data_IF_747376352280
#
_entry.id   IF_747376352280
#
_cell.length_a   1.000
_cell.length_b   1.000
_cell.length_c   1.000
_cell.angle_alpha   90.00
_cell.angle_beta   90.00
_cell.angle_gamma   90.00
#
_symmetry.space_group_name_H-M   'P 1'
#
loop_
_entity.id
_entity.type
_entity.pdbx_description
1 polymer ?
#
# COMPACT_ATOMS: atom_id res chain seq x y z
N UNK A 1 72.07 -32.54 -62.53
CA UNK A 1 73.26 -33.39 -62.77
C UNK A 1 72.17 -34.14 -61.32
N UNK A 2 71.65 -35.53 -61.65
CA UNK A 2 71.41 -36.72 -60.83
C UNK A 2 71.37 -36.95 -59.72
N UNK A 3 69.78 -37.40 -58.80
CA UNK A 3 69.41 -38.95 -59.04
C UNK A 3 70.80 -39.81 -58.55
N UNK A 4 71.18 -40.05 -57.42
CA UNK A 4 70.01 -41.34 -56.75
C UNK A 4 70.53 -42.09 -55.55
N UNK A 5 70.35 -43.25 -54.69
CA UNK A 5 69.31 -43.30 -53.91
C UNK A 5 69.66 -44.43 -52.58
N UNK A 6 68.71 -44.68 -51.79
CA UNK A 6 68.28 -46.23 -51.22
C UNK A 6 69.05 -46.06 -49.93
N UNK A 7 69.37 -47.01 -48.74
CA UNK A 7 67.98 -47.80 -47.90
C UNK A 7 68.63 -48.58 -47.04
N UNK A 8 67.66 -48.48 -45.67
CA UNK A 8 67.70 -49.87 -44.90
C UNK A 8 67.55 -49.67 -43.44
N UNK A 9 66.86 -50.34 -43.02
CA UNK A 9 66.17 -50.58 -41.40
C UNK A 9 66.97 -51.35 -40.82
N UNK A 10 66.23 -51.17 -39.20
CA UNK A 10 66.23 -52.13 -38.33
C UNK A 10 67.27 -51.87 -36.94
N UNK A 11 66.88 -51.93 -35.73
CA UNK A 11 67.14 -52.67 -34.79
C UNK A 11 66.45 -52.29 -33.46
N UNK A 12 66.08 -52.66 -32.83
CA UNK A 12 64.83 -51.84 -31.55
C UNK A 12 65.95 -52.23 -30.40
N UNK A 13 65.25 -51.66 -29.48
CA UNK A 13 65.34 -52.00 -27.70
C UNK A 13 64.89 -50.82 -27.13
N UNK A 14 64.08 -50.99 -25.95
CA UNK A 14 63.14 -50.67 -25.15
C UNK A 14 63.01 -49.77 -23.76
N UNK A 15 62.64 -48.80 -23.34
CA UNK A 15 61.88 -48.65 -22.01
C UNK A 15 62.92 -46.93 -21.64
N UNK A 16 61.53 -46.46 -20.95
CA UNK A 16 60.91 -46.39 -20.20
C UNK A 16 59.67 -44.96 -20.48
N UNK A 17 58.49 -45.13 -19.56
CA UNK A 17 57.13 -43.98 -20.01
C UNK A 17 57.45 -43.39 -18.92
N UNK A 18 57.15 -41.94 -19.49
CA UNK A 18 56.61 -41.12 -18.30
C UNK A 18 55.52 -40.36 -18.22
N UNK A 19 54.98 -40.07 -17.23
CA UNK A 19 53.53 -39.51 -16.58
C UNK A 19 52.93 -38.23 -17.51
N UNK A 20 51.70 -38.41 -17.46
CA UNK A 20 51.08 -37.25 -18.23
C UNK A 20 51.26 -35.56 -17.99
N UNK A 21 51.80 -34.91 -19.09
CA UNK A 21 52.01 -33.19 -18.72
C UNK A 21 51.00 -32.59 -17.77
N UNK A 22 50.80 -31.58 -17.15
CA UNK A 22 50.04 -31.77 -16.70
C UNK A 22 48.95 -30.15 -17.59
N UNK A 23 47.82 -29.80 -17.12
CA UNK A 23 47.27 -28.50 -17.44
C UNK A 23 47.65 -27.66 -17.20
N UNK A 24 48.32 -27.24 -18.29
CA UNK A 24 48.84 -25.56 -18.65
C UNK A 24 47.60 -24.60 -18.82
N UNK A 25 47.09 -24.23 -17.18
CA UNK A 25 46.29 -23.32 -16.72
C UNK A 25 47.00 -22.10 -17.43
N UNK A 26 47.06 -21.53 -18.85
CA UNK A 26 47.26 -20.30 -19.45
C UNK A 26 46.63 -18.87 -18.14
N UNK A 27 47.28 -18.44 -17.70
CA UNK A 27 46.61 -17.53 -16.65
C UNK A 27 46.73 -16.37 -17.95
N UNK A 28 45.49 -15.97 -18.35
CA UNK A 28 45.00 -14.98 -19.09
C UNK A 28 44.79 -14.19 -18.00
N UNK A 29 46.09 -13.15 -17.70
CA UNK A 29 46.14 -12.03 -16.78
C UNK A 29 47.45 -11.70 -17.56
N UNK A 30 47.36 -10.40 -18.23
CA UNK A 30 47.76 -9.25 -18.49
C UNK A 30 49.04 -9.24 -20.02
N UNK A 31 48.25 -9.45 -21.03
CA UNK A 31 48.54 -8.60 -22.02
C UNK A 31 46.69 -8.12 -22.70
N UNK A 32 47.05 -7.13 -22.09
CA UNK A 32 45.97 -5.93 -22.30
C UNK A 32 46.53 -5.13 -23.91
N UNK A 33 46.26 -5.47 -25.15
CA UNK A 33 47.10 -4.88 -26.20
C UNK A 33 46.92 -3.68 -25.93
N UNK A 34 48.05 -3.23 -26.30
CA UNK A 34 47.93 -1.49 -26.27
C UNK A 34 47.10 -0.90 -27.62
N UNK A 35 46.82 -1.61 -28.30
CA UNK A 35 45.54 -1.25 -29.36
C UNK A 35 44.40 -1.11 -28.94
N UNK A 36 43.85 -2.30 -28.22
CA UNK A 36 42.67 -2.32 -27.55
C UNK A 36 42.43 -0.97 -26.20
N UNK A 37 43.78 -1.20 -25.36
CA UNK A 37 43.75 0.01 -24.45
C UNK A 37 42.90 1.56 -25.08
N UNK A 38 43.99 1.93 -26.47
CA UNK A 38 43.75 2.71 -27.16
C UNK A 38 42.37 2.96 -27.52
N UNK A 39 41.53 1.99 -28.18
CA UNK A 39 39.78 2.10 -28.58
C UNK A 39 38.94 2.20 -27.31
N UNK A 40 39.37 1.60 -26.32
CA UNK A 40 38.61 1.37 -24.96
C UNK A 40 38.65 3.43 -24.54
N UNK A 41 39.59 3.88 -25.10
CA UNK A 41 40.19 5.23 -24.32
C UNK A 41 39.26 6.18 -25.45
N UNK A 42 39.16 5.86 -26.85
CA UNK A 42 38.38 6.54 -27.78
C UNK A 42 37.06 6.44 -27.34
N UNK A 43 36.89 5.17 -27.14
CA UNK A 43 35.35 4.65 -26.99
C UNK A 43 34.81 5.81 -25.77
N UNK A 44 35.30 5.94 -24.65
CA UNK A 44 35.37 6.39 -23.28
C UNK A 44 34.87 8.34 -23.99
N UNK A 45 35.94 8.63 -24.51
CA UNK A 45 35.67 9.98 -24.81
C UNK A 45 35.15 9.99 -25.94
N UNK A 46 34.76 9.30 -26.81
CA UNK A 46 33.18 9.49 -27.50
C UNK A 46 31.79 9.30 -27.08
N UNK A 47 32.09 8.55 -25.81
CA UNK A 47 30.63 8.72 -24.97
C UNK A 47 30.45 9.92 -24.56
N UNK A 48 32.06 10.37 -24.00
CA UNK A 48 31.83 11.86 -22.98
C UNK A 48 30.88 13.05 -23.98
N UNK A 49 31.72 13.07 -25.44
CA UNK A 49 31.37 13.80 -26.66
C UNK A 49 29.96 13.60 -26.58
N UNK A 50 29.15 12.42 -26.46
CA UNK A 50 27.94 12.56 -26.66
C UNK A 50 27.17 12.48 -25.89
N UNK A 51 27.10 12.64 -24.56
CA UNK A 51 27.32 12.95 -22.96
C UNK A 51 26.82 14.65 -23.05
N UNK A 52 28.04 15.05 -23.38
CA UNK A 52 28.18 16.63 -23.63
C UNK A 52 27.13 17.06 -24.78
N UNK A 53 27.12 16.52 -26.20
CA UNK A 53 25.99 16.75 -27.31
C UNK A 53 24.61 16.42 -27.11
N UNK A 54 24.31 15.44 -26.00
CA UNK A 54 22.99 15.57 -25.72
C UNK A 54 22.74 17.10 -24.96
N UNK A 55 23.64 16.99 -23.66
CA UNK A 55 23.35 18.16 -23.09
C UNK A 55 23.52 19.52 -23.41
N UNK A 56 24.30 19.76 -24.91
CA UNK A 56 24.16 21.13 -25.15
C UNK A 56 22.77 20.79 -26.49
N UNK A 57 22.47 20.21 -26.90
CA UNK A 57 21.18 19.93 -27.54
C UNK A 57 19.53 20.37 -26.41
N UNK A 58 19.87 20.05 -24.86
CA UNK A 58 18.90 19.72 -24.18
C UNK A 58 18.83 21.51 -23.87
N UNK A 59 19.92 21.72 -24.00
CA UNK A 59 19.77 23.85 -23.82
C UNK A 59 19.19 24.22 -25.03
N UNK A 60 19.35 23.88 -26.26
CA UNK A 60 19.24 24.76 -27.49
C UNK A 60 17.70 25.19 -27.24
N UNK A 61 16.84 24.80 -26.62
CA UNK A 61 15.22 25.34 -26.57
C UNK A 61 15.23 26.34 -25.28
N UNK A 62 16.08 26.48 -24.41
CA UNK A 62 16.27 27.19 -23.55
C UNK A 62 16.71 28.39 -24.39
N UNK A 63 17.82 28.20 -24.83
CA UNK A 63 18.48 29.26 -25.69
C UNK A 63 17.80 30.20 -26.95
N UNK A 64 16.70 29.26 -27.41
CA UNK A 64 15.62 30.04 -28.19
C UNK A 64 14.36 30.50 -28.01
N UNK A 65 14.29 30.22 -26.25
CA UNK A 65 12.94 30.60 -25.83
C UNK A 65 13.42 32.24 -25.58
N UNK A 66 15.00 32.36 -25.21
CA UNK A 66 15.37 33.40 -24.65
C UNK A 66 15.86 33.89 -25.54
N UNK A 67 16.03 33.71 -27.03
CA UNK A 67 16.12 34.79 -27.85
C UNK A 67 14.81 35.30 -28.45
N UNK A 68 13.61 34.79 -28.07
CA UNK A 68 12.25 34.94 -28.50
C UNK A 68 11.71 35.93 -27.30
N UNK A 69 12.18 35.63 -26.17
CA UNK A 69 11.84 36.73 -25.40
C UNK A 69 12.26 38.02 -25.67
N UNK A 70 13.89 37.94 -25.89
CA UNK A 70 14.89 39.19 -26.03
C UNK A 70 13.87 40.06 -27.58
N UNK A 71 13.76 39.58 -28.37
CA UNK A 71 13.08 40.02 -29.37
C UNK A 71 11.55 40.69 -29.25
N UNK A 72 11.03 39.84 -28.53
CA UNK A 72 9.62 40.21 -27.85
C UNK A 72 9.55 41.24 -27.07
N UNK A 73 10.16 42.00 -26.00
CA UNK A 73 11.07 42.62 -25.15
C UNK A 73 11.51 43.99 -25.99
N UNK A 74 12.24 43.83 -27.01
CA UNK A 74 12.84 44.91 -27.92
C UNK A 74 11.46 45.11 -28.70
N UNK A 75 10.51 44.48 -29.03
CA UNK A 75 9.50 45.02 -29.55
C UNK A 75 8.45 45.99 -28.80
N UNK A 76 8.74 45.31 -28.12
CA UNK A 76 7.36 46.35 -26.52
C UNK A 76 7.60 47.47 -26.57
N UNK A 77 9.28 47.63 -26.01
CA UNK A 77 10.25 48.89 -26.01
C UNK A 77 10.20 49.65 -27.28
N UNK A 78 10.25 49.17 -28.40
CA UNK A 78 10.05 50.31 -29.86
C UNK A 78 8.60 50.76 -29.82
N UNK A 79 7.54 50.10 -29.34
CA UNK A 79 6.13 50.27 -29.05
C UNK A 79 5.72 51.57 -28.10
N UNK A 80 6.46 51.12 -27.03
CA UNK A 80 6.11 52.18 -25.84
C UNK A 80 7.21 53.32 -26.24
N UNK A 81 8.11 53.39 -26.57
CA UNK A 81 9.02 54.44 -27.50
C UNK A 81 8.13 55.52 -27.81
N UNK A 82 7.47 54.58 -29.20
CA UNK A 82 6.10 55.33 -30.04
C UNK A 82 5.39 55.73 -29.89
N UNK A 83 4.71 55.32 -28.56
CA UNK A 83 3.01 56.16 -27.96
C UNK A 83 4.16 56.72 -26.86
N UNK A 84 5.10 57.24 -26.43
CA UNK A 84 5.79 58.22 -25.62
C UNK A 84 5.78 59.41 -26.55
N UNK A 85 6.48 59.19 -27.66
CA UNK A 85 7.14 60.19 -28.97
C UNK A 85 5.33 60.84 -29.50
N UNK A 86 4.22 60.04 -29.31
CA UNK A 86 3.10 60.53 -29.49
C UNK A 86 2.39 61.01 -28.75
N UNK A 87 2.58 60.86 -27.27
CA UNK A 87 2.16 61.78 -26.11
C UNK A 87 2.67 62.98 -26.31
N UNK A 88 3.94 62.88 -25.87
CA UNK A 88 5.06 63.69 -26.48
C UNK A 88 4.31 64.99 -27.30
N UNK A 89 4.46 64.91 -28.27
CA UNK A 89 3.49 65.75 -29.19
C UNK A 89 2.39 66.09 -29.03
N UNK A 90 1.74 65.27 -28.87
CA UNK A 90 0.16 65.99 -28.26
C UNK A 90 0.34 66.85 -27.12
N UNK A 91 1.00 66.84 -26.36
CA UNK A 91 1.70 67.78 -25.02
C UNK A 91 2.14 69.10 -25.33
N UNK A 92 3.08 68.91 -26.44
CA UNK A 92 3.33 69.87 -27.45
C UNK A 92 2.34 70.65 -27.63
N UNK A 93 1.80 70.02 -28.81
CA UNK A 93 1.03 70.33 -28.88
C UNK A 93 -0.55 71.78 -28.41
N UNK A 94 -0.67 71.17 -26.91
CA UNK A 94 -1.80 71.35 -25.97
C UNK A 94 -0.90 72.71 -25.25
N UNK A 95 0.50 72.21 -25.22
CA UNK A 95 1.22 73.66 -24.82
C UNK A 95 1.35 74.78 -25.78
N UNK A 96 1.50 75.04 -26.99
CA UNK A 96 1.35 75.14 -28.00
C UNK A 96 0.37 76.56 -27.76
N UNK A 97 -0.96 75.76 -28.22
CA UNK A 97 -2.18 75.76 -27.97
C UNK A 97 -2.98 76.56 -26.47
N UNK A 98 -2.57 76.14 -25.30
CA UNK A 98 -2.21 77.04 -24.38
C UNK A 98 -1.67 78.56 -24.46
N UNK A 99 -0.39 78.31 -24.97
CA UNK A 99 0.51 80.03 -25.13
C UNK A 99 -0.61 80.64 -25.99
N UNK A 100 -0.95 80.05 -27.45
CA UNK A 100 -1.89 80.78 -28.29
C UNK A 100 -3.01 81.54 -27.35
N UNK A 101 -3.55 80.53 -26.54
CA UNK A 101 -5.07 81.28 -25.74
C UNK A 101 -4.53 82.64 -24.57
N UNK A 102 -3.45 82.42 -24.47
CA UNK A 102 -2.66 83.38 -23.10
C UNK A 102 -1.96 84.50 -23.93
N UNK A 103 -1.66 84.02 -24.93
CA UNK A 103 -1.49 85.65 -25.77
C UNK A 103 -2.81 85.90 -25.97
N UNK A 104 -3.81 85.27 -26.55
CA UNK A 104 -5.46 85.89 -27.04
C UNK A 104 -6.19 86.74 -25.30
N UNK A 105 -5.74 86.35 -24.91
CA UNK A 105 -6.14 86.28 -23.21
C UNK A 105 -5.37 88.03 -22.76
N UNK A 106 -4.14 88.45 -23.21
CA UNK A 106 -3.82 89.26 -23.14
C UNK A 106 -4.23 90.82 -23.97
N UNK A 107 -4.96 90.44 -25.01
CA UNK A 107 -5.88 90.90 -25.76
C UNK A 107 -7.21 90.95 -25.74
N UNK A 108 -7.45 92.12 -24.72
CA UNK A 108 -8.98 92.04 -23.98
C UNK A 108 -10.07 91.88 -24.67
N UNK A 109 -11.05 90.49 -25.04
CA UNK A 109 -11.81 90.65 -25.59
C UNK A 109 -12.71 89.12 -24.70
N UNK A 110 -13.53 89.15 -24.34
CA UNK A 110 -14.79 88.76 -23.22
C UNK A 110 -14.75 87.14 -23.61
N UNK A 111 -14.19 86.49 -22.72
CA UNK A 111 -14.21 84.84 -22.87
C UNK A 111 -16.13 84.70 -22.56
N UNK A 112 -16.22 83.96 -23.60
CA UNK A 112 -17.43 82.94 -23.71
C UNK A 112 -16.97 82.02 -22.48
N UNK A 113 -18.09 82.23 -21.01
CA UNK A 113 -17.53 81.65 -19.95
C UNK A 113 -18.36 80.24 -20.36
N UNK A 114 -17.45 79.14 -20.22
CA UNK A 114 -18.68 77.63 -20.32
C UNK A 114 -19.75 77.73 -19.71
N UNK A 115 -20.85 77.06 -20.27
CA UNK A 115 -22.34 76.84 -19.96
C UNK A 115 -21.95 75.95 -18.15
N UNK A 116 -22.47 76.66 -16.81
CA UNK A 116 -22.38 76.44 -15.86
C UNK A 116 -22.41 74.70 -15.44
N UNK A 117 -23.60 74.41 -16.06
CA UNK A 117 -24.40 73.40 -16.57
C UNK A 117 -23.51 71.70 -17.34
N UNK A 118 -22.59 72.33 -18.02
CA UNK A 118 -21.19 71.78 -18.77
C UNK A 118 -20.11 71.29 -17.57
N UNK A 119 -20.09 72.39 -17.00
CA UNK A 119 -18.73 72.57 -16.10
C UNK A 119 -19.38 71.61 -14.59
N UNK A 120 -20.27 71.48 -13.76
CA UNK A 120 -20.67 70.99 -13.45
C UNK A 120 -20.90 69.10 -13.73
N UNK A 121 -21.69 68.99 -14.65
CA UNK A 121 -21.71 67.70 -15.38
C UNK A 121 -20.38 66.46 -15.22
N UNK A 122 -18.98 67.76 -15.55
CA UNK A 122 -17.74 67.32 -15.67
C UNK A 122 -17.24 67.06 -14.65
N UNK A 123 -17.49 68.08 -13.82
CA UNK A 123 -16.83 67.87 -12.30
C UNK A 123 -17.51 66.39 -11.31
N UNK A 124 -18.78 66.20 -11.87
CA UNK A 124 -19.42 65.25 -11.03
C UNK A 124 -18.83 63.86 -12.23
N UNK A 125 -18.64 63.88 -13.26
CA UNK A 125 -18.21 62.43 -14.18
C UNK A 125 -16.35 62.77 -13.65
N UNK A 126 -15.91 63.38 -13.02
CA UNK A 126 -14.68 63.17 -12.83
C UNK A 126 -14.85 62.61 -11.06
N UNK A 127 -15.56 62.97 -10.42
CA UNK A 127 -16.07 62.76 -9.23
C UNK A 127 -15.92 61.53 -9.06
N UNK A 128 -16.89 60.62 -9.67
CA UNK A 128 -17.73 59.21 -10.23
C UNK A 128 -16.77 58.57 -10.63
N UNK A 129 -15.57 59.04 -11.80
CA UNK A 129 -14.57 58.33 -12.30
C UNK A 129 -13.33 57.91 -11.24
N UNK A 130 -13.25 59.37 -10.31
CA UNK A 130 -12.29 59.02 -9.22
C UNK A 130 -12.98 57.97 -8.02
N UNK A 131 -14.15 57.87 -8.10
CA UNK A 131 -14.44 57.00 -6.91
C UNK A 131 -14.84 55.64 -7.59
N UNK A 132 -14.73 55.16 -8.45
CA UNK A 132 -14.64 54.07 -9.11
C UNK A 132 -12.99 53.62 -9.06
N UNK A 133 -12.41 54.52 -9.55
CA UNK A 133 -10.82 54.53 -9.25
C UNK A 133 -10.06 54.07 -7.53
N UNK A 134 -10.26 54.65 -7.02
CA UNK A 134 -10.60 54.01 -5.76
C UNK A 134 -11.37 52.79 -5.22
N UNK A 135 -12.44 52.75 -5.64
CA UNK A 135 -13.01 51.24 -5.52
C UNK A 135 -12.44 50.28 -6.54
N UNK A 136 -11.73 50.37 -7.39
CA UNK A 136 -10.61 49.40 -7.93
C UNK A 136 -10.03 49.14 -7.21
N UNK A 137 -8.82 50.21 -7.20
CA UNK A 137 -7.73 50.26 -6.26
C UNK A 137 -8.09 49.58 -5.03
N UNK A 138 -9.18 49.10 -3.89
CA UNK A 138 -9.29 48.42 -3.09
C UNK A 138 -9.67 46.96 -3.34
N UNK A 139 -10.24 46.66 -4.24
CA UNK A 139 -10.61 45.76 -4.60
C UNK A 139 -8.97 45.09 -4.92
N UNK A 140 -8.19 45.45 -5.84
CA UNK A 140 -7.10 44.60 -6.00
C UNK A 140 -6.05 44.56 -5.03
N UNK A 141 -5.97 45.53 -3.93
CA UNK A 141 -5.61 45.34 -2.58
C UNK A 141 -5.79 44.53 -1.53
N UNK A 142 -7.31 44.15 -2.27
CA UNK A 142 -7.82 42.81 -1.42
C UNK A 142 -7.48 41.49 -1.80
N UNK A 143 -7.23 41.47 -3.55
CA UNK A 143 -7.05 40.22 -4.19
C UNK A 143 -5.63 40.30 -3.98
N UNK A 144 -4.76 41.39 -4.30
CA UNK A 144 -3.55 41.17 -3.69
C UNK A 144 -2.75 40.30 -2.35
N UNK A 145 -3.65 40.79 -0.85
CA UNK A 145 -3.66 40.11 -0.05
C UNK A 145 -4.14 38.75 -0.05
N UNK A 146 -4.69 38.69 -0.17
CA UNK A 146 -5.45 37.35 -0.63
C UNK A 146 -4.71 36.60 -1.09
N UNK A 147 -3.84 36.51 -2.24
CA UNK A 147 -2.99 35.88 -3.23
C UNK A 147 -2.17 35.97 -2.46
N UNK A 148 -1.51 37.00 -1.42
CA UNK A 148 0.20 36.76 -0.60
C UNK A 148 -0.02 36.05 0.19
N UNK A 149 -1.78 35.69 1.29
CA UNK A 149 -1.39 34.79 2.15
C UNK A 149 -1.53 33.53 1.37
N UNK A 150 -2.03 33.17 0.38
CA UNK A 150 -2.24 31.68 -0.41
C UNK A 150 -0.53 31.49 -0.89
N UNK A 151 -0.25 32.31 -1.40
CA UNK A 151 1.64 32.08 -1.90
C UNK A 151 2.10 32.27 -0.24
N UNK A 152 1.91 32.21 0.72
CA UNK A 152 2.51 32.37 2.00
C UNK A 152 2.24 30.67 2.55
N UNK A 153 0.93 30.24 2.39
CA UNK A 153 0.64 28.87 2.70
C UNK A 153 1.14 28.30 1.87
N UNK A 154 1.79 28.52 0.85
CA UNK A 154 2.12 27.20 -0.45
C UNK A 154 3.43 27.01 0.05
N UNK A 155 3.85 28.30 0.27
CA UNK A 155 5.54 28.33 0.78
C UNK A 155 5.31 27.31 1.80
N UNK A 156 5.08 27.49 3.20
CA UNK A 156 4.67 26.81 3.97
C UNK A 156 4.82 25.12 3.84
N UNK A 157 3.89 24.78 3.51
CA UNK A 157 3.72 23.42 2.68
C UNK A 157 4.76 22.89 1.99
N UNK A 158 5.53 23.85 1.13
CA UNK A 158 6.77 23.40 0.39
C UNK A 158 7.89 23.61 1.24
N UNK A 159 8.25 23.64 2.46
CA UNK A 159 8.99 23.72 3.43
C UNK A 159 8.57 22.66 4.09
N UNK A 160 7.84 22.60 4.68
CA UNK A 160 7.34 21.34 5.16
C UNK A 160 7.86 19.51 4.54
N UNK A 161 7.14 19.95 3.18
CA UNK A 161 7.65 19.04 2.35
C UNK A 161 9.30 19.03 1.74
N UNK A 162 9.98 20.13 2.02
CA UNK A 162 11.23 19.91 1.88
C UNK A 162 11.65 19.58 2.74
N UNK A 163 11.44 19.34 3.92
CA UNK A 163 11.75 18.60 5.70
C UNK A 163 11.66 17.25 5.46
N UNK A 164 10.54 17.25 4.64
CA UNK A 164 10.37 15.83 4.95
C UNK A 164 11.15 15.41 4.50
N UNK A 165 11.42 15.29 2.66
CA UNK A 165 12.44 14.85 2.04
C UNK A 165 13.68 14.57 2.35
N UNK A 166 14.85 15.83 3.02
CA UNK A 166 15.59 16.09 3.71
C UNK A 166 15.70 15.18 4.76
N UNK A 167 14.76 15.19 5.85
CA UNK A 167 14.48 13.62 6.43
C UNK A 167 15.04 12.34 6.01
N UNK A 168 14.15 12.15 5.10
CA UNK A 168 14.27 10.43 4.43
C UNK A 168 15.64 10.78 3.56
N UNK A 169 16.28 12.09 3.02
CA UNK A 169 17.57 11.88 2.42
C UNK A 169 18.92 11.26 3.41
N UNK A 170 18.63 12.18 4.62
CA UNK A 170 19.33 11.89 5.79
C UNK A 170 19.30 10.85 6.31
N UNK A 171 18.32 9.93 6.46
CA UNK A 171 18.24 8.69 7.19
C UNK A 171 19.32 7.83 6.45
N UNK A 172 20.01 7.11 7.57
CA UNK A 172 21.13 6.72 6.84
C UNK A 172 20.57 5.22 5.86
N UNK A 173 21.42 4.56 4.92
CA UNK A 173 21.04 3.82 4.41
C UNK A 173 20.69 2.46 4.94
N UNK A 174 21.53 2.11 5.96
CA UNK A 174 21.03 0.87 6.69
C UNK A 174 19.84 0.68 7.49
N UNK A 175 19.40 1.93 7.76
CA UNK A 175 18.05 2.02 8.63
C UNK A 175 16.71 1.85 7.66
N UNK A 176 16.84 2.15 6.03
CA UNK A 176 16.10 1.55 5.03
C UNK A 176 15.95 0.21 4.65
N UNK A 177 17.51 -0.08 4.45
CA UNK A 177 17.84 -1.55 4.17
C UNK A 177 16.87 -2.52 5.46
N UNK A 178 17.05 -2.29 6.51
CA UNK A 178 16.46 -2.89 7.88
C UNK A 178 15.26 -2.63 7.76
N UNK A 179 14.43 -1.71 7.22
CA UNK A 179 13.00 -1.67 6.90
C UNK A 179 12.26 -2.66 5.90
N UNK A 180 13.33 -2.50 4.60
CA UNK A 180 13.10 -3.01 3.43
C UNK A 180 12.96 -4.75 3.81
N UNK A 181 14.05 -5.30 4.52
CA UNK A 181 14.01 -6.51 4.83
C UNK A 181 13.11 -7.07 5.96
N UNK A 182 12.19 -5.77 6.80
CA UNK A 182 11.40 -6.16 7.47
C UNK A 182 9.90 -6.61 6.92
N UNK A 183 9.73 -5.43 6.17
CA UNK A 183 8.37 -5.68 4.70
C UNK A 183 8.73 -6.46 4.01
N UNK A 184 9.50 -7.38 3.46
CA UNK A 184 9.39 -7.93 2.43
C UNK A 184 9.23 -9.58 3.31
N UNK A 185 9.81 -9.59 4.65
CA UNK A 185 9.79 -10.70 5.26
C UNK A 185 8.25 -11.04 5.72
N UNK A 186 7.57 -9.88 6.16
CA UNK A 186 6.14 -9.72 6.15
C UNK A 186 5.08 -9.62 5.23
N UNK A 187 5.80 -9.60 3.73
CA UNK A 187 5.30 -9.79 2.97
C UNK A 187 5.20 -10.99 2.43
N UNK A 188 6.19 -11.72 2.40
CA UNK A 188 6.59 -13.11 1.83
C UNK A 188 5.31 -14.34 3.78
N UNK A 189 5.49 -13.85 4.23
CA UNK A 189 4.49 -14.57 5.18
C UNK A 189 3.03 -14.44 5.18
N UNK A 190 3.03 -13.19 4.39
CA UNK A 190 1.65 -13.08 4.29
C UNK A 190 1.12 -13.82 2.48
N UNK A 191 1.70 -13.91 2.06
CA UNK A 191 1.72 -14.44 0.46
C UNK A 191 1.78 -15.79 0.92
N UNK A 192 2.69 -16.39 2.21
CA UNK A 192 2.49 -18.01 2.27
C UNK A 192 1.17 -18.05 3.18
N UNK A 193 0.61 -17.36 3.70
CA UNK A 193 -0.76 -17.92 4.44
C UNK A 193 -1.96 -17.85 3.37
N UNK A 194 -1.76 -16.55 2.87
CA UNK A 194 -2.54 -16.28 1.18
C UNK A 194 -2.84 -17.51 0.66
N UNK A 195 -1.59 -18.44 0.19
CA UNK A 195 -1.29 -19.31 -0.66
C UNK A 195 -1.90 -20.69 0.34
N UNK A 196 -2.04 -20.90 1.10
CA UNK A 196 -2.47 -21.70 1.92
C UNK A 196 -3.67 -21.63 2.29
N UNK A 197 -4.68 -20.64 2.37
CA UNK A 197 -5.49 -20.16 2.42
C UNK A 197 -6.56 -20.65 1.01
N UNK A 198 -5.91 -20.17 0.36
CA UNK A 198 -6.39 -20.74 -1.62
C UNK A 198 -6.57 -22.32 -1.83
N UNK A 199 -5.75 -22.57 -1.20
CA UNK A 199 -5.53 -24.15 -1.79
C UNK A 199 -6.43 -24.92 -0.39
N UNK A 200 -6.70 -24.58 0.86
CA UNK A 200 -8.05 -25.12 1.32
C UNK A 200 -9.36 -24.57 0.39
N UNK A 201 -9.42 -23.01 0.68
CA UNK A 201 -10.87 -22.50 0.10
C UNK A 201 -10.85 -23.76 -1.29
N UNK A 202 -10.19 -23.89 -2.18
CA UNK A 202 -9.89 -24.68 -3.48
C UNK A 202 -10.86 -26.06 -2.68
N UNK A 203 -10.06 -26.49 -2.12
CA UNK A 203 -10.25 -27.82 -1.49
C UNK A 203 -11.74 -28.29 -0.86
N UNK A 204 -11.93 -27.47 -0.09
CA UNK A 204 -13.49 -27.39 0.45
C UNK A 204 -14.03 -27.17 -0.43
N UNK A 205 -14.07 -26.43 -1.83
CA UNK A 205 -15.19 -26.05 -3.07
C UNK A 205 -15.66 -27.30 -3.81
N UNK A 206 -14.34 -27.96 -3.36
CA UNK A 206 -14.36 -29.38 -4.85
C UNK A 206 -15.37 -30.42 -3.82
N UNK A 207 -14.92 -30.74 -2.46
CA UNK A 207 -15.27 -31.46 -1.55
C UNK A 207 -16.82 -31.19 -1.72
N UNK A 208 -17.36 -30.03 -1.49
CA UNK A 208 -18.78 -29.39 -1.34
C UNK A 208 -18.94 -30.15 -2.92
N UNK A 209 -18.54 -29.64 -4.15
CA UNK A 209 -19.51 -30.19 -4.96
C UNK A 209 -19.66 -31.68 -5.51
N UNK A 210 -18.21 -32.40 -4.46
CA UNK A 210 -18.32 -33.79 -5.08
C UNK A 210 -19.46 -34.41 -3.62
N UNK A 211 -19.73 -33.85 -2.82
CA UNK A 211 -20.57 -33.83 -1.29
C UNK A 211 -22.31 -33.49 -2.50
N UNK A 212 -22.10 -32.51 -3.05
CA UNK A 212 -23.57 -32.19 -3.74
C UNK A 212 -23.64 -33.19 -4.80
N UNK A 213 -22.73 -33.68 -5.65
CA UNK A 213 -22.94 -34.98 -6.68
C UNK A 213 -23.25 -36.00 -6.36
N UNK A 214 -22.80 -36.64 -4.84
CA UNK A 214 -23.51 -38.23 -4.38
C UNK A 214 -24.61 -37.86 -3.80
N UNK A 215 -24.95 -36.08 -3.03
CA UNK A 215 -26.35 -36.65 -3.05
C UNK A 215 -26.91 -36.31 -4.22
N UNK A 216 -27.23 -35.59 -4.98
CA UNK A 216 -28.03 -35.87 -6.35
C UNK A 216 -27.89 -37.64 -6.61
N UNK A 217 -26.93 -37.84 -6.98
CA UNK A 217 -27.01 -39.48 -7.27
C UNK A 217 -27.90 -40.22 -6.48
N UNK A 218 -27.58 -40.15 -4.90
CA UNK A 218 -28.54 -40.91 -3.91
C UNK A 218 -30.25 -40.32 -3.92
N UNK A 219 -30.53 -38.86 -4.32
CA UNK A 219 -31.70 -38.41 -4.39
C UNK A 219 -32.52 -39.10 -5.86
N UNK A 220 -31.59 -39.54 -6.60
CA UNK A 220 -32.12 -40.09 -8.03
C UNK A 220 -32.81 -41.39 -7.99
N UNK A 221 -31.45 -42.13 -6.79
CA UNK A 221 -32.02 -43.19 -6.58
C UNK A 221 -33.16 -43.78 -6.01
N UNK A 222 -33.32 -42.84 -4.41
CA UNK A 222 -34.51 -42.62 -3.89
C UNK A 222 -35.79 -42.46 -4.49
N UNK A 223 -35.47 -41.41 -6.01
CA UNK A 223 -36.65 -41.16 -6.75
C UNK A 223 -36.89 -42.26 -7.69
N UNK A 224 -36.13 -43.48 -7.97
CA UNK A 224 -36.19 -44.52 -8.99
C UNK A 224 -36.67 -45.55 -7.82
N UNK A 225 -36.17 -45.76 -6.64
CA UNK A 225 -37.13 -46.69 -5.50
C UNK A 225 -38.29 -46.46 -5.59
N UNK A 226 -39.08 -45.07 -5.58
CA UNK A 226 -40.30 -44.56 -5.00
C UNK A 226 -41.11 -45.00 -6.16
N UNK A 227 -40.69 -44.41 -7.58
CA UNK A 227 -41.22 -44.96 -8.28
C UNK A 227 -41.43 -46.65 -8.91
N UNK A 228 -40.68 -47.46 -8.43
CA UNK A 228 -40.67 -48.38 -8.44
C UNK A 228 -41.51 -49.30 -7.10
N UNK A 229 -41.82 -48.18 -6.34
CA UNK A 229 -42.48 -48.89 -5.25
C UNK A 229 -44.16 -48.41 -5.72
N UNK A 230 -44.46 -47.46 -5.99
CA UNK A 230 -45.55 -46.27 -6.60
C UNK A 230 -46.18 -47.97 -7.37
N UNK A 231 -45.20 -48.46 -8.57
CA UNK A 231 -45.55 -48.99 -9.93
C UNK A 231 -46.08 -50.61 -8.99
N UNK A 232 -45.70 -50.91 -8.15
CA UNK A 232 -45.71 -52.18 -7.14
C UNK A 232 -47.17 -51.69 -6.92
N UNK A 233 -47.42 -51.36 -5.94
CA UNK A 233 -48.43 -50.45 -5.13
C UNK A 233 -49.37 -50.34 -6.17
N UNK A 234 -49.69 -50.12 -7.34
CA UNK A 234 -50.35 -50.23 -8.52
C UNK A 234 -50.85 -51.26 -8.68
N UNK A 235 -50.56 -52.12 -8.60
CA UNK A 235 -50.00 -53.64 -9.35
C UNK A 235 -50.95 -54.40 -8.49
N UNK A 236 -50.43 -54.17 -6.50
CA UNK A 236 -50.90 -55.03 -5.71
C UNK A 236 -52.20 -54.30 -5.23
N UNK A 237 -52.64 -53.05 -5.41
CA UNK A 237 -54.21 -52.81 -5.45
C UNK A 237 -55.21 -53.32 -5.88
N UNK A 238 -54.98 -54.26 -6.89
CA UNK A 238 -56.26 -55.69 -7.38
C UNK A 238 -55.80 -56.97 -6.47
N UNK A 239 -55.15 -56.89 -4.96
CA UNK A 239 -55.21 -58.38 -4.45
C UNK A 239 -54.81 -57.95 -3.19
N UNK A 240 -55.78 -57.55 -2.63
CA UNK A 240 -55.91 -56.92 -0.66
C UNK A 240 -56.53 -58.78 -0.44
N UNK A 241 -55.57 -59.21 0.29
CA UNK A 241 -55.94 -59.97 1.76
C UNK A 241 -54.76 -60.23 2.52
N UNK A 242 -53.49 -59.85 2.43
CA UNK A 242 -52.26 -60.35 3.22
C UNK A 242 -51.86 -59.54 4.52
N UNK A 243 -52.92 -58.57 5.29
CA UNK A 243 -52.29 -57.76 5.62
C UNK A 243 -52.05 -57.57 6.70
N UNK A 244 -52.86 -58.50 7.96
CA UNK A 244 -53.08 -58.54 9.39
C UNK A 244 -51.70 -59.36 9.87
N UNK A 245 -50.68 -60.18 9.40
CA UNK A 245 -49.69 -61.02 9.74
C UNK A 245 -48.62 -60.02 10.17
N UNK A 246 -48.19 -59.13 9.15
CA UNK A 246 -46.99 -58.28 9.25
C UNK A 246 -46.96 -57.13 10.22
N UNK A 247 -48.31 -56.97 10.31
CA UNK A 247 -48.14 -55.68 11.40
C UNK A 247 -47.54 -56.21 12.91
N UNK A 248 -48.65 -57.09 13.54
CA UNK A 248 -48.07 -57.64 14.87
C UNK A 248 -46.13 -58.01 15.01
N UNK A 249 -45.56 -58.34 13.96
CA UNK A 249 -44.30 -58.63 14.26
C UNK A 249 -43.25 -57.18 14.20
N UNK A 250 -44.07 -56.45 13.17
CA UNK A 250 -43.46 -54.48 13.21
C UNK A 250 -43.94 -53.95 14.27
N UNK A 251 -44.82 -54.41 15.28
CA UNK A 251 -45.23 -53.78 16.00
C UNK A 251 -44.27 -54.13 17.24
N UNK A 252 -43.97 -55.36 17.91
CA UNK A 252 -43.30 -55.50 18.64
C UNK A 252 -41.39 -54.78 18.30
N UNK A 253 -41.26 -55.01 17.16
CA UNK A 253 -39.86 -54.48 16.55
C UNK A 253 -39.86 -52.80 17.03
N UNK A 254 -40.67 -51.76 16.42
CA UNK A 254 -41.20 -50.43 16.14
C UNK A 254 -41.09 -50.47 17.85
N UNK A 255 -41.49 -51.16 18.98
CA UNK A 255 -41.73 -50.97 20.63
C UNK A 255 -40.43 -50.93 20.91
N UNK A 256 -39.20 -52.25 20.42
CA UNK A 256 -37.62 -52.23 20.91
C UNK A 256 -37.14 -51.19 20.32
N UNK A 257 -37.14 -50.59 18.86
CA UNK A 257 -36.37 -49.63 18.40
C UNK A 257 -36.75 -48.44 19.39
N UNK A 258 -37.98 -48.28 19.51
CA UNK A 258 -38.28 -47.02 20.55
C UNK A 258 -38.01 -46.79 21.84
N UNK A 259 -37.97 -47.89 22.83
CA UNK A 259 -37.17 -48.43 23.58
C UNK A 259 -35.49 -47.85 23.48
N UNK A 260 -34.66 -48.42 22.95
CA UNK A 260 -33.28 -47.84 22.73
C UNK A 260 -33.37 -47.01 22.52
N UNK A 261 -33.85 -45.94 21.14
CA UNK A 261 -34.05 -44.81 21.23
C UNK A 261 -33.96 -44.15 22.63
N UNK A 262 -34.45 -44.34 23.39
CA UNK A 262 -35.10 -43.92 24.67
C UNK A 262 -34.19 -43.65 25.46
N UNK A 263 -33.41 -45.03 25.37
CA UNK A 263 -32.64 -44.84 26.01
C UNK A 263 -31.17 -44.51 25.41
N UNK A 264 -30.83 -44.50 24.27
CA UNK A 264 -29.93 -43.59 24.02
C UNK A 264 -29.54 -42.20 24.13
N UNK A 265 -30.85 -41.46 23.76
CA UNK A 265 -31.13 -39.93 24.25
C UNK A 265 -30.91 -40.13 26.08
N UNK A 266 -31.59 -40.44 26.90
CA UNK A 266 -31.21 -40.60 27.89
C UNK A 266 -29.27 -40.35 28.62
N UNK A 267 -28.83 -41.44 27.90
CA UNK A 267 -27.35 -41.63 27.68
C UNK A 267 -26.50 -40.78 27.66
N UNK A 268 -26.77 -39.93 25.86
CA UNK A 268 -26.25 -38.59 25.56
C UNK A 268 -26.72 -37.72 25.94
N UNK A 269 -27.82 -37.51 27.13
CA UNK A 269 -28.13 -35.97 28.13
C UNK A 269 -27.16 -36.49 29.21
N UNK A 270 -27.25 -37.91 29.92
CA UNK A 270 -26.21 -37.56 31.34
C UNK A 270 -24.87 -37.62 30.79
N UNK A 271 -24.52 -37.98 29.57
CA UNK A 271 -23.28 -37.80 29.84
C UNK A 271 -22.78 -36.20 29.30
N UNK A 272 -23.54 -35.53 28.37
CA UNK A 272 -23.71 -33.88 28.03
C UNK A 272 -23.34 -33.50 29.36
N UNK A 273 -24.95 -33.69 30.75
CA UNK A 273 -24.48 -33.20 32.00
C UNK A 273 -23.38 -33.15 33.09
N UNK A 274 -22.37 -34.58 32.78
CA UNK A 274 -21.75 -34.93 33.03
C UNK A 274 -20.20 -34.22 32.58
N UNK A 275 -20.33 -34.04 31.09
CA UNK A 275 -19.63 -32.94 30.42
C UNK A 275 -18.83 -31.66 31.02
N UNK A 276 -20.17 -30.85 30.82
CA UNK A 276 -20.44 -30.11 32.00
C UNK A 276 -20.44 -29.43 33.30
N UNK A 277 -20.45 -30.52 33.97
CA UNK A 277 -19.97 -30.74 35.38
C UNK A 277 -18.40 -30.88 35.54
N UNK A 278 -18.11 -31.80 34.45
CA UNK A 278 -16.54 -31.56 34.54
C UNK A 278 -16.13 -30.48 34.01
N UNK A 279 -16.44 -29.96 33.12
CA UNK A 279 -15.72 -28.16 32.51
C UNK A 279 -16.10 -27.50 33.65
N UNK A 280 -17.46 -27.46 34.58
CA UNK A 280 -17.32 -26.32 35.58
C UNK A 280 -16.58 -26.66 36.56
N UNK A 281 -15.64 -27.85 37.07
CA UNK A 281 -15.13 -28.05 37.86
C UNK A 281 -13.80 -27.40 37.18
N UNK A 282 -13.32 -28.25 36.25
CA UNK A 282 -11.93 -27.73 35.79
C UNK A 282 -12.00 -26.07 35.28
N UNK A 283 -12.93 -25.46 35.61
CA UNK A 283 -12.65 -24.22 35.91
C UNK A 283 -12.85 -23.52 36.84
N UNK A 284 -13.41 -24.16 37.88
CA UNK A 284 -13.29 -23.92 39.37
C UNK A 284 -11.41 -24.37 39.98
N UNK A 285 -11.45 -25.21 39.52
CA UNK A 285 -9.76 -25.78 39.80
C UNK A 285 -8.35 -24.64 38.93
N UNK A 286 -9.01 -24.24 37.61
CA UNK A 286 -8.18 -23.30 36.93
C UNK A 286 -8.23 -22.01 38.14
N UNK A 287 -9.71 -21.52 38.11
CA UNK A 287 -9.27 -20.29 39.40
C UNK A 287 -8.26 -20.51 40.53
N UNK A 288 -8.81 -21.85 41.27
CA UNK A 288 -7.92 -22.36 42.45
C UNK A 288 -6.21 -22.13 42.43
N UNK A 289 -6.36 -22.64 41.18
CA UNK A 289 -4.33 -22.75 40.39
C UNK A 289 -4.01 -21.40 40.71
N UNK A 290 -5.30 -20.42 39.53
CA UNK A 290 -4.58 -18.90 39.73
C UNK A 290 -4.36 -18.00 40.78
N UNK A 291 -5.49 -18.52 41.65
CA UNK A 291 -5.53 -17.41 43.07
C UNK A 291 -4.05 -18.05 44.03
N UNK A 292 -4.04 -19.49 44.14
CA UNK A 292 -2.60 -20.10 44.50
C UNK A 292 -1.32 -19.53 44.20
N UNK A 293 -1.28 -19.65 42.61
CA UNK A 293 0.08 -18.76 41.65
C UNK A 293 0.08 -17.14 41.99
N UNK A 294 -1.13 -16.53 42.57
CA UNK A 294 -1.06 -15.19 42.72
C UNK A 294 -0.78 -15.00 44.76
N UNK A 295 -1.36 -15.85 45.46
CA UNK A 295 -0.55 -16.07 46.51
C UNK A 295 1.08 -16.29 46.78
N UNK A 296 1.57 -17.11 45.92
CA UNK A 296 2.89 -18.00 46.14
C UNK A 296 3.69 -16.54 45.47
N UNK A 297 3.20 -15.97 44.14
CA UNK A 297 4.04 -14.18 43.86
C UNK A 297 4.08 -13.22 44.75
N UNK A 298 2.74 -13.24 45.59
CA UNK A 298 2.62 -12.29 47.13
C UNK A 298 3.85 -12.59 48.07
N UNK A 299 3.77 -14.05 48.16
CA UNK A 299 4.63 -14.45 49.48
C UNK A 299 6.45 -14.70 48.99
N UNK A 300 6.17 -14.58 47.49
CA UNK A 300 8.23 -14.25 47.24
C UNK A 300 8.60 -13.46 47.06
N UNK A 301 7.75 -12.25 46.30
CA UNK A 301 7.75 -10.50 46.81
C UNK A 301 8.17 -10.16 48.31
N UNK A 302 7.74 -10.42 49.09
CA UNK A 302 7.18 -10.16 50.72
C UNK A 302 8.55 -10.72 51.04
N UNK A 303 9.15 -12.25 50.05
CA UNK A 303 10.57 -12.57 50.95
C UNK A 303 11.71 -12.13 50.28
N UNK A 304 11.74 -11.58 49.03
CA UNK A 304 12.55 -10.69 48.35
C UNK A 304 12.63 -9.18 49.34
N UNK A 305 11.58 -8.83 50.07
CA UNK A 305 11.75 -7.44 50.69
C UNK A 305 12.33 -7.80 52.42
N UNK A 306 12.24 -8.71 52.65
CA UNK A 306 13.05 -9.62 53.52
C UNK A 306 14.16 -9.68 53.82
N UNK A 307 14.92 -9.66 52.61
CA UNK A 307 15.62 -10.30 52.51
C UNK A 307 17.07 -9.01 52.31
N UNK A 308 16.67 -7.80 52.13
CA UNK A 308 17.02 -6.71 51.76
C UNK A 308 17.51 -6.03 53.49
N UNK A 309 16.92 -6.98 54.47
CA UNK A 309 16.77 -6.64 55.84
C UNK A 309 17.45 -7.57 56.77
N UNK A 310 17.96 -9.19 55.78
CA UNK A 310 18.74 -9.87 56.71
C UNK A 310 19.66 -10.25 55.80
N UNK A 311 20.81 -9.60 55.40
CA UNK A 311 22.06 -9.81 55.16
C UNK A 311 23.15 -9.69 56.44
N UNK A 312 22.90 -11.08 57.24
CA UNK A 312 24.18 -12.02 58.25
C UNK A 312 23.62 -13.08 58.68
N UNK A 313 23.89 -14.09 58.39
CA UNK A 313 24.09 -15.55 58.73
C UNK A 313 24.42 -16.39 57.73
N UNK A 314 25.51 -16.92 57.60
CA UNK A 314 25.89 -17.71 56.47
C UNK A 314 26.10 -19.26 57.70
N UNK A 315 25.18 -20.04 57.10
CA UNK A 315 25.23 -21.34 57.89
C UNK A 315 25.93 -22.30 56.46
N UNK A 316 27.05 -22.87 56.29
CA UNK A 316 27.00 -24.40 55.81
C UNK A 316 26.74 -25.27 56.09
N UNK A 317 26.01 -26.36 55.33
CA UNK A 317 25.85 -27.79 55.85
C UNK A 317 24.86 -28.27 54.59
N UNK A 318 25.07 -29.64 53.68
CA UNK A 318 26.13 -30.40 54.30
C UNK A 318 25.24 -31.59 53.17
N UNK A 319 26.29 -32.21 52.30
CA UNK A 319 25.92 -33.27 51.53
C UNK A 319 25.02 -34.61 52.17
N UNK A 320 24.31 -34.92 51.32
CA UNK A 320 24.13 -36.47 51.40
C UNK A 320 23.24 -36.99 50.21
N UNK A 321 23.58 -37.81 50.21
CA UNK A 321 23.57 -38.77 48.79
C UNK A 321 22.43 -39.59 49.32
N UNK A 322 21.26 -39.96 47.96
CA UNK A 322 20.96 -41.52 48.08
C UNK A 322 20.58 -41.63 47.00
N UNK A 323 21.25 -42.92 46.27
CA UNK A 323 20.31 -43.98 45.42
C UNK A 323 20.03 -43.90 44.07
N UNK A 324 20.08 -44.04 42.94
CA UNK A 324 19.64 -44.88 42.11
C UNK A 324 18.84 -45.80 42.46
N UNK A 325 17.36 -46.24 41.75
CA UNK A 325 16.72 -47.74 41.64
C UNK A 325 16.64 -47.37 39.79
N UNK A 326 16.92 -48.02 39.06
CA UNK A 326 17.01 -48.44 37.89
C UNK A 326 15.68 -49.47 37.54
N UNK A 327 14.54 -48.59 37.08
CA UNK A 327 13.74 -50.02 36.54
C UNK A 327 13.49 -49.67 35.03
N UNK A 328 13.98 -50.64 34.71
CA UNK A 328 13.89 -50.91 32.96
C UNK A 328 12.35 -51.62 32.68
N UNK A 329 11.83 -50.33 31.76
CA UNK A 329 10.99 -51.03 30.84
C UNK A 329 10.80 -50.05 29.83
N UNK A 330 10.06 -51.26 28.56
CA UNK A 330 10.42 -50.42 27.86
C UNK A 330 9.86 -49.61 26.47
N UNK A 331 10.37 -48.80 26.03
CA UNK A 331 10.00 -47.84 24.48
C UNK A 331 9.39 -48.95 23.57
N UNK A 332 7.90 -48.78 23.52
CA UNK A 332 7.67 -48.87 21.96
C UNK A 332 7.06 -47.75 21.83
N UNK A 333 7.38 -47.08 20.00
CA UNK A 333 7.34 -45.96 19.56
C UNK A 333 5.37 -45.35 19.87
N UNK A 334 4.97 -44.15 19.92
CA UNK A 334 4.27 -43.75 19.04
C UNK A 334 3.95 -42.30 18.97
N UNK A 335 3.53 -41.74 17.85
CA UNK A 335 4.22 -40.48 17.17
C UNK A 335 3.70 -38.79 17.78
N UNK A 336 3.77 -37.43 17.86
CA UNK A 336 3.69 -36.25 17.91
C UNK A 336 2.02 -35.48 17.84
N UNK A 337 1.91 -34.34 17.85
CA UNK A 337 2.41 -33.53 18.48
C UNK A 337 1.46 -32.36 19.24
N UNK A 338 1.92 -31.91 20.04
CA UNK A 338 1.06 -30.93 20.80
C UNK A 338 1.27 -29.09 20.52
N UNK A 339 0.32 -28.52 20.02
CA UNK A 339 0.27 -27.42 19.93
C UNK A 339 0.37 -26.54 21.73
N UNK A 340 0.27 -25.31 21.55
CA UNK A 340 -0.80 -24.05 21.14
C UNK A 340 -0.13 -22.50 20.91
N UNK A 341 -1.02 -21.94 20.33
CA UNK A 341 -0.80 -20.38 20.28
C UNK A 341 -1.39 -19.78 21.82
N UNK A 342 -1.35 -19.00 21.97
CA UNK A 342 -2.04 -17.54 22.84
C UNK A 342 -3.28 -17.00 22.94
N UNK A 343 -3.92 -16.96 24.03
CA UNK A 343 -5.27 -16.66 24.00
C UNK A 343 -5.15 -15.22 24.95
N UNK A 344 -6.25 -14.69 23.81
CA UNK A 344 -6.57 -12.77 24.82
C UNK A 344 -7.68 -13.47 25.86
N UNK A 345 -7.71 -12.37 26.79
CA UNK A 345 -9.14 -12.16 27.49
C UNK A 345 -8.97 -10.82 28.38
N UNK A 346 -9.36 -10.15 27.97
CA UNK A 346 -9.68 -8.65 28.37
C UNK A 346 -9.79 -8.92 30.10
N UNK A 347 -10.44 -7.40 30.37
CA UNK A 347 -11.68 -6.37 31.45
C UNK A 347 -10.81 -5.53 32.00
N UNK A 348 -12.08 -4.34 31.49
CA UNK A 348 -12.95 -3.43 33.17
C UNK A 348 -11.71 -2.62 33.93
N UNK A 349 -12.58 -1.31 34.02
CA UNK A 349 -12.81 -0.51 34.15
C UNK A 349 -12.90 0.57 35.19
N UNK A 350 -12.56 2.05 35.40
CA UNK A 350 -13.21 3.23 35.91
C UNK A 350 -12.56 3.93 36.14
N UNK A 351 -13.69 5.45 35.64
CA UNK A 351 -13.34 6.71 35.56
C UNK A 351 -12.42 7.53 35.48
N UNK A 352 -12.24 9.17 35.04
CA UNK A 352 -13.36 10.13 35.57
C UNK A 352 -13.04 11.00 34.65
N UNK A 353 -13.05 12.17 34.05
CA UNK A 353 -13.37 13.23 32.85
C UNK A 353 -13.23 14.44 33.61
N UNK A 354 -13.19 16.06 33.07
CA UNK A 354 -12.55 16.54 31.97
C UNK A 354 -11.53 17.74 32.61
N UNK A 355 -11.79 18.52 32.16
CA UNK A 355 -12.32 19.72 30.77
C UNK A 355 -11.83 19.03 29.61
N UNK A 356 -12.66 19.91 28.14
CA UNK A 356 -12.19 20.16 26.89
C UNK A 356 -12.45 21.81 26.63
N UNK A 357 -11.50 21.67 25.72
CA UNK A 357 -11.63 22.94 24.85
C UNK A 357 -11.24 22.94 23.57
N UNK A 358 -12.07 23.58 22.55
CA UNK A 358 -12.28 23.29 21.17
C UNK A 358 -12.74 22.33 20.13
N UNK A 359 -13.82 22.39 19.15
CA UNK A 359 -14.08 23.65 18.74
C UNK A 359 -14.01 23.08 17.16
N UNK A 360 -15.71 22.97 16.73
CA UNK A 360 -16.04 23.36 15.43
C UNK A 360 -15.21 23.73 14.18
N UNK A 361 -15.32 22.54 12.80
CA UNK A 361 -15.78 23.27 11.51
C UNK A 361 -15.52 22.49 10.41
N UNK A 362 -16.39 21.71 9.64
CA UNK A 362 -16.31 21.68 8.65
C UNK A 362 -15.20 21.21 7.92
N UNK A 363 -14.84 19.87 6.69
CA UNK A 363 -14.18 19.25 6.12
C UNK A 363 -14.98 19.00 5.01
N UNK A 364 -14.79 20.45 3.99
CA UNK A 364 -14.93 20.65 2.59
C UNK A 364 -13.67 20.36 2.35
N UNK A 365 -13.85 19.27 0.79
CA UNK A 365 -12.43 19.45 0.03
C UNK A 365 -11.39 18.61 0.11
N UNK A 366 -11.72 17.36 0.00
CA UNK A 366 -10.54 16.10 -0.03
C UNK A 366 -11.25 15.33 -0.88
N UNK A 367 -10.91 15.70 -2.90
CA UNK A 367 -11.71 14.76 -3.62
C UNK A 367 -10.92 13.05 -3.27
N UNK A 368 -11.87 12.41 -2.46
CA UNK A 368 -11.67 10.81 -2.71
C UNK A 368 -12.92 10.69 -3.40
N UNK A 369 -12.18 10.22 -4.28
CA UNK A 369 -13.17 9.42 -5.59
C UNK A 369 -12.79 10.34 -6.73
N UNK A 370 -11.88 10.23 -7.63
CA UNK A 370 -11.37 10.50 -8.96
C UNK A 370 -11.18 8.98 -9.75
N UNK A 371 -12.29 8.48 -10.65
CA UNK A 371 -11.50 8.01 -11.41
C UNK A 371 -10.75 8.26 -12.83
N UNK A 372 -9.32 7.44 -13.42
CA UNK A 372 -8.79 7.87 -14.12
C UNK A 372 -8.67 7.29 -15.32
N UNK A 373 -8.86 7.73 -16.49
CA UNK A 373 -8.38 6.85 -17.65
C UNK A 373 -7.04 6.04 -18.20
N UNK A 374 -6.78 4.62 -17.86
CA UNK A 374 -5.92 4.89 -18.48
C UNK A 374 -4.57 5.36 -19.72
N UNK A 375 -5.44 5.41 -20.46
CA UNK A 375 -4.50 5.76 -21.55
C UNK A 375 -4.99 7.06 -22.18
N UNK A 376 -5.41 8.29 -21.61
CA UNK A 376 -5.38 9.37 -21.63
C UNK A 376 -4.90 10.65 -20.29
N UNK A 377 -5.27 9.60 -19.59
CA UNK A 377 -4.53 10.04 -17.89
C UNK A 377 -6.30 11.26 -17.51
N UNK A 378 -7.07 11.60 -18.53
CA UNK A 378 -8.09 12.47 -17.67
C UNK A 378 -8.97 12.01 -16.60
N UNK A 379 -8.99 13.03 -15.82
CA UNK A 379 -10.27 13.13 -14.51
C UNK A 379 -11.78 12.94 -14.88
N UNK A 380 -11.85 11.99 -14.20
CA UNK A 380 -13.54 11.87 -13.62
C UNK A 380 -13.73 11.64 -12.53
N UNK A 381 -14.89 12.44 -11.98
CA UNK A 381 -15.33 12.53 -11.09
C UNK A 381 -16.21 10.97 -10.80
N UNK A 382 -16.38 10.53 -9.02
CA UNK A 382 -16.98 9.60 -9.46
C UNK A 382 -18.42 9.42 -9.70
N UNK A 383 -18.94 10.56 -9.32
CA UNK A 383 -20.09 10.57 -9.58
C UNK A 383 -20.93 10.50 -10.94
N UNK A 384 -20.01 10.66 -11.88
CA UNK A 384 -19.79 10.50 -13.22
C UNK A 384 -18.81 9.34 -13.67
N UNK A 385 -19.70 7.95 -13.29
CA UNK A 385 -19.07 6.68 -13.64
C UNK A 385 -18.99 6.59 -14.73
N UNK A 386 -20.74 6.64 -15.01
CA UNK A 386 -21.59 6.33 -16.77
C UNK A 386 -20.41 6.88 -17.72
N UNK A 387 -20.11 8.03 -18.25
CA UNK A 387 -19.48 9.32 -18.70
C UNK A 387 -17.84 8.26 -18.91
N UNK A 388 -17.28 8.33 -17.51
CA UNK A 388 -16.23 7.68 -17.12
C UNK A 388 -15.64 5.99 -18.15
N UNK A 389 -16.72 5.30 -17.95
CA UNK A 389 -17.01 4.22 -19.29
C UNK A 389 -16.78 4.35 -20.39
N UNK A 390 -18.15 5.54 -20.69
CA UNK A 390 -17.94 5.84 -22.10
C UNK A 390 -16.88 6.13 -22.78
N UNK A 391 -16.02 6.80 -21.94
CA UNK A 391 -14.86 7.78 -22.48
C UNK A 391 -13.38 6.61 -22.33
N UNK A 392 -13.77 5.50 -21.63
CA UNK A 392 -12.80 4.22 -21.57
C UNK A 392 -13.10 3.41 -22.69
N UNK A 393 -14.40 3.69 -22.97
CA UNK A 393 -14.51 2.73 -24.88
C UNK A 393 -14.41 3.43 -25.76
N UNK A 394 -14.20 4.53 -25.50
CA UNK A 394 -14.18 5.46 -26.75
C UNK A 394 -12.07 5.63 -26.71
N UNK A 395 -11.88 5.97 -25.78
CA UNK A 395 -10.15 6.66 -25.71
C UNK A 395 -9.18 5.17 -25.80
N UNK A 396 -9.92 4.56 -25.41
CA UNK A 396 -8.96 2.85 -25.43
C UNK A 396 -9.43 1.99 -26.43
N UNK A 397 -10.02 2.24 -27.51
CA UNK A 397 -9.86 1.61 -29.00
C UNK A 397 -8.85 1.64 -29.90
#
# INVERSE_FOLDING_TARGET
MQLGPEDGEKGRRCVPSPSPPAMCSVSEAGSADPLVSRFRQVEETLEKLHRENRSLKSKVPRYNALCALYHESAQQLKQLQLQLAAKDATVRELRGSLARQQLQRGSGEAVAEPAPSLVESLLEQLGQARERLRDCERHSALRVEELSQEVQKLNQQLEEKNAEIEQMINQPPYEKEREILRLQKSLAEREKAQATSDVLCRSLTDETHQLQRKLASTAEMCQHLAKCLEEKQRKEKGNSDDQIATERSNQVFFSCCVLCVLVYKDDFTSERSDRERAQSKIQELQLEVSCLQHQLARKQEGKKDSRDTSSRFRVHAGNQNHVHIQTKVEHLRGSSPGQPGTRRTASQSEQTSPPADSGNSGSEGRAQGELRCPHCMRFFSDELSDEFLKHVTECCQ
#
